data_IF_967085571620
#
_entry.id   IF_967085571620
#
_cell.length_a   1.000
_cell.length_b   1.000
_cell.length_c   1.000
_cell.angle_alpha   90.00
_cell.angle_beta   90.00
_cell.angle_gamma   90.00
#
_symmetry.space_group_name_H-M   'P 1'
#
loop_
_entity.id
_entity.type
_entity.pdbx_description
1 polymer ?
#
# COMPACT_ATOMS: atom_id res chain seq x y z
N UNK A 1 -34.92 6.68 -4.15
CA UNK A 1 -33.92 7.57 -4.70
C UNK A 1 -32.45 7.15 -4.02
N UNK A 2 -31.43 6.71 -4.38
CA UNK A 2 -31.00 5.47 -3.94
C UNK A 2 -29.74 6.65 -2.50
N UNK A 3 -29.88 6.12 -1.56
CA UNK A 3 -29.31 6.36 -0.22
C UNK A 3 -27.55 6.75 -0.33
N UNK A 4 -27.18 6.14 -1.53
CA UNK A 4 -25.48 6.09 -1.57
C UNK A 4 -25.73 7.46 -2.83
N UNK A 5 -26.10 8.24 -3.13
CA UNK A 5 -25.80 9.58 -3.89
C UNK A 5 -26.38 10.49 -2.58
N UNK A 6 -27.13 10.40 -1.71
CA UNK A 6 -27.53 11.67 -0.83
C UNK A 6 -26.28 11.55 -0.05
N UNK A 7 -25.76 10.10 0.46
CA UNK A 7 -25.07 9.82 1.49
C UNK A 7 -23.59 10.33 1.23
N UNK A 8 -23.08 10.42 -0.39
CA UNK A 8 -22.10 10.96 -0.74
C UNK A 8 -21.83 12.33 -1.21
N UNK A 9 -23.47 13.04 -1.36
CA UNK A 9 -23.86 14.35 -1.23
C UNK A 9 -23.39 15.47 -0.20
N UNK A 10 -23.77 14.31 0.76
CA UNK A 10 -23.68 14.97 1.84
C UNK A 10 -22.16 14.75 2.87
N UNK A 11 -21.64 13.79 2.60
CA UNK A 11 -19.48 13.92 2.99
C UNK A 11 -18.94 14.65 2.02
N UNK A 12 -19.38 14.89 0.83
CA UNK A 12 -18.51 15.76 -0.19
C UNK A 12 -18.98 17.56 -0.29
N UNK A 13 -20.39 17.55 0.32
CA UNK A 13 -21.07 18.94 -0.02
C UNK A 13 -21.33 18.93 -1.23
N UNK A 14 -21.21 18.13 -2.15
CA UNK A 14 -21.91 18.67 -3.67
C UNK A 14 -23.28 18.16 -3.79
N UNK A 15 -23.99 18.87 -4.94
CA UNK A 15 -25.37 18.44 -5.21
C UNK A 15 -25.47 16.88 -5.58
N UNK A 16 -25.93 16.25 -5.45
CA UNK A 16 -26.82 14.72 -5.50
C UNK A 16 -26.67 14.88 -6.98
N UNK A 17 -27.20 15.62 -7.97
CA UNK A 17 -26.85 16.06 -9.27
C UNK A 17 -25.32 16.13 -9.84
N UNK A 18 -25.23 16.50 -8.86
CA UNK A 18 -23.20 16.49 -9.43
C UNK A 18 -22.66 15.70 -8.99
N UNK A 19 -22.69 14.86 -8.32
CA UNK A 19 -22.39 13.66 -7.72
C UNK A 19 -22.31 12.35 -8.58
N UNK A 20 -23.74 12.49 -8.91
CA UNK A 20 -24.43 11.85 -10.44
C UNK A 20 -23.49 11.65 -11.63
N UNK A 21 -23.57 13.03 -12.27
CA UNK A 21 -22.78 13.51 -13.26
C UNK A 21 -21.10 13.01 -13.19
N UNK A 22 -20.57 13.53 -12.19
CA UNK A 22 -19.12 12.80 -12.39
C UNK A 22 -19.00 11.17 -11.66
N UNK A 23 -20.21 10.43 -11.20
CA UNK A 23 -19.81 8.93 -11.36
C UNK A 23 -20.08 8.31 -12.62
N UNK A 24 -20.85 8.65 -13.41
CA UNK A 24 -21.15 8.27 -14.20
C UNK A 24 -20.29 8.27 -15.67
N UNK A 25 -19.32 9.17 -15.65
CA UNK A 25 -18.00 9.20 -16.48
C UNK A 25 -16.89 8.92 -15.49
N UNK A 26 -17.30 8.67 -14.42
CA UNK A 26 -16.11 8.24 -13.61
C UNK A 26 -14.46 7.34 -13.93
N UNK A 27 -14.79 6.87 -14.81
CA UNK A 27 -14.12 5.39 -15.09
C UNK A 27 -12.98 5.99 -15.84
N UNK A 28 -13.22 7.23 -17.35
CA UNK A 28 -12.84 7.80 -17.72
C UNK A 28 -11.92 8.78 -16.92
N UNK A 29 -12.47 9.31 -16.11
CA UNK A 29 -12.02 10.50 -15.65
C UNK A 29 -10.44 10.51 -15.20
N UNK A 30 -9.44 9.58 -15.40
CA UNK A 30 -8.18 9.26 -15.15
C UNK A 30 -7.09 10.15 -16.07
N UNK A 31 -5.85 10.32 -15.81
CA UNK A 31 -4.80 10.86 -16.08
C UNK A 31 -3.93 9.57 -16.30
N UNK A 32 -3.29 9.00 -17.33
CA UNK A 32 -2.69 7.84 -17.52
C UNK A 32 -1.44 8.95 -17.88
N UNK A 33 -0.11 7.97 -17.11
CA UNK A 33 1.19 7.92 -17.61
C UNK A 33 1.90 6.80 -16.93
N UNK A 34 3.03 6.43 -17.53
CA UNK A 34 4.17 5.67 -17.09
C UNK A 34 5.34 6.26 -16.32
N UNK A 35 5.62 5.31 -15.03
CA UNK A 35 6.81 5.63 -14.00
C UNK A 35 7.88 3.98 -14.52
N UNK A 36 9.00 4.38 -14.47
CA UNK A 36 9.72 3.26 -14.76
C UNK A 36 10.00 2.18 -13.88
N UNK A 37 9.77 0.79 -13.60
CA UNK A 37 10.35 -0.05 -12.46
C UNK A 37 11.89 -0.02 -12.71
N UNK A 38 11.91 -0.19 -11.20
CA UNK A 38 13.18 -0.27 -10.51
C UNK A 38 14.26 -1.80 -11.29
N UNK A 39 13.64 -2.26 -11.74
CA UNK A 39 13.58 -3.75 -12.81
C UNK A 39 13.80 -3.47 -14.38
N UNK A 40 13.27 -2.98 -14.47
CA UNK A 40 12.99 -2.24 -16.18
C UNK A 40 11.64 -2.42 -16.48
N UNK A 41 11.34 -2.58 -17.61
CA UNK A 41 9.82 -1.85 -17.86
C UNK A 41 9.23 -1.00 -16.92
N UNK A 42 7.87 -0.26 -17.76
CA UNK A 42 6.99 0.44 -16.99
C UNK A 42 5.72 -0.08 -16.70
N UNK A 43 5.33 1.46 -15.41
CA UNK A 43 4.11 1.24 -14.52
C UNK A 43 2.79 2.09 -15.48
N UNK A 44 2.04 1.76 -15.59
CA UNK A 44 0.94 2.62 -15.56
C UNK A 44 0.21 3.32 -14.52
N UNK A 45 0.17 4.27 -13.98
CA UNK A 45 -0.30 4.98 -13.12
C UNK A 45 -1.46 5.82 -13.86
N UNK A 46 -2.36 5.61 -13.12
CA UNK A 46 -3.85 5.91 -13.56
C UNK A 46 -4.15 6.82 -12.46
N UNK A 47 -3.79 8.70 -12.53
CA UNK A 47 -4.35 9.28 -11.52
C UNK A 47 -5.88 9.58 -11.77
N UNK A 48 -6.98 10.00 -10.61
CA UNK A 48 -8.63 10.40 -11.07
C UNK A 48 -8.35 11.64 -10.97
N UNK A 49 -9.58 12.63 -11.87
CA UNK A 49 -9.12 13.82 -11.71
C UNK A 49 -9.86 14.34 -10.03
N UNK A 50 -8.99 15.76 -9.79
CA UNK A 50 -9.45 15.79 -8.49
C UNK A 50 -11.05 15.97 -7.95
N UNK A 51 -12.15 16.37 -8.83
CA UNK A 51 -13.56 16.06 -8.57
C UNK A 51 -13.40 14.47 -8.23
N UNK A 52 -13.23 13.59 -9.00
CA UNK A 52 -13.57 12.35 -8.57
C UNK A 52 -13.15 11.38 -7.21
N UNK A 53 -11.15 11.72 -6.84
CA UNK A 53 -10.86 11.56 -5.80
C UNK A 53 -12.07 11.82 -4.67
N UNK A 54 -12.09 13.16 -4.90
CA UNK A 54 -13.17 13.67 -3.27
C UNK A 54 -14.35 12.93 -3.12
N UNK A 55 -15.13 12.26 -4.14
CA UNK A 55 -16.32 11.23 -4.25
C UNK A 55 -15.44 9.73 -3.57
N UNK A 56 -14.72 9.62 -4.16
CA UNK A 56 -13.78 8.13 -4.01
C UNK A 56 -13.57 8.11 -2.79
N UNK A 57 -12.62 9.24 -1.87
CA UNK A 57 -12.61 9.55 -0.56
C UNK A 57 -13.41 9.18 0.81
N UNK A 58 -15.04 10.24 0.25
CA UNK A 58 -16.14 9.74 0.73
C UNK A 58 -16.59 8.71 1.00
N UNK A 59 -16.86 8.01 -0.29
CA UNK A 59 -17.08 6.54 -0.67
C UNK A 59 -16.10 5.87 0.53
N UNK A 60 -15.17 5.82 0.49
CA UNK A 60 -13.58 5.11 1.23
C UNK A 60 -14.38 5.14 2.91
N UNK A 61 -14.86 6.43 3.33
CA UNK A 61 -15.03 7.07 4.82
C UNK A 61 -16.79 6.80 4.90
N UNK A 62 -17.46 6.05 4.28
CA UNK A 62 -19.18 6.34 3.89
C UNK A 62 -19.35 4.74 4.30
N UNK A 63 -18.49 4.08 3.28
CA UNK A 63 -18.37 2.64 2.93
C UNK A 63 -17.33 1.19 3.72
N UNK A 64 -15.98 2.08 2.15
CA UNK A 64 -15.46 0.69 2.44
C UNK A 64 -13.70 0.61 3.71
N UNK A 65 -14.23 1.76 4.68
CA UNK A 65 -13.44 1.85 5.66
C UNK A 65 -13.92 0.85 7.11
N UNK A 66 -15.62 0.87 6.86
CA UNK A 66 -16.27 0.05 7.86
C UNK A 66 -15.87 -1.88 7.60
N UNK A 67 -15.73 -1.99 6.12
CA UNK A 67 -15.38 -3.13 5.80
C UNK A 67 -14.58 -4.02 6.34
N UNK A 68 -14.68 -5.56 6.73
CA UNK A 68 -13.87 -6.48 7.24
C UNK A 68 -12.16 -6.01 6.10
N UNK A 69 -11.18 -6.14 6.74
CA UNK A 69 -9.95 -6.27 6.37
C UNK A 69 -8.94 -7.56 6.96
N UNK A 70 -8.53 -8.24 6.67
CA UNK A 70 -8.06 -9.70 6.87
C UNK A 70 -6.57 -9.51 7.91
N UNK A 71 -6.97 -9.78 8.96
CA UNK A 71 -5.31 -9.54 10.14
C UNK A 71 -3.99 -9.40 9.37
N UNK A 72 -3.77 -10.03 8.53
CA UNK A 72 -2.37 -10.44 7.36
C UNK A 72 -1.91 -9.17 6.67
N UNK A 73 -3.26 -8.74 6.33
CA UNK A 73 -3.01 -7.77 4.98
C UNK A 73 -2.50 -6.81 6.05
N UNK A 74 -1.36 -5.55 5.51
CA UNK A 74 -0.95 -4.93 6.46
C UNK A 74 -0.47 -3.74 5.96
N UNK A 75 -0.64 -3.69 4.23
CA UNK A 75 -0.44 -2.40 3.43
C UNK A 75 -1.65 -1.60 3.66
N UNK A 76 -1.96 -0.57 3.39
CA UNK A 76 -2.42 0.65 3.14
C UNK A 76 -3.41 0.49 4.42
N UNK A 77 -3.22 0.27 5.37
CA UNK A 77 -4.01 0.43 6.99
C UNK A 77 -3.41 1.57 7.64
N UNK A 78 -4.37 2.05 8.20
CA UNK A 78 -3.85 3.56 9.53
C UNK A 78 -3.14 2.93 10.60
N UNK A 79 -2.16 3.25 10.51
CA UNK A 79 -1.27 3.29 11.86
C UNK A 79 -0.06 2.03 11.60
N UNK A 80 -0.63 1.12 10.45
CA UNK A 80 0.51 0.17 9.98
C UNK A 80 1.56 0.63 9.30
N UNK A 81 2.96 -0.35 9.42
CA UNK A 81 3.99 0.74 8.50
C UNK A 81 4.88 -0.52 7.88
N UNK A 82 5.36 -0.36 6.89
CA UNK A 82 6.46 -1.73 6.56
C UNK A 82 6.87 -2.34 7.61
N UNK A 83 7.63 -1.99 8.76
CA UNK A 83 7.47 -3.14 10.08
C UNK A 83 6.86 -3.75 10.57
N UNK A 84 5.22 -3.49 10.70
CA UNK A 84 4.57 -4.45 10.91
C UNK A 84 4.44 -5.59 10.20
N UNK A 85 4.62 -5.30 9.17
CA UNK A 85 4.27 -6.76 8.36
C UNK A 85 5.90 -6.78 8.15
N UNK A 86 7.01 -6.52 8.59
CA UNK A 86 8.05 -7.45 8.37
C UNK A 86 8.73 -8.16 10.07
N UNK A 87 7.94 -7.52 11.01
CA UNK A 87 7.93 -8.02 12.48
C UNK A 87 7.99 -9.31 12.58
N UNK A 88 6.50 -9.89 12.13
CA UNK A 88 6.04 -10.89 12.81
C UNK A 88 7.05 -12.06 12.05
N UNK A 89 8.12 -11.46 11.23
CA UNK A 89 9.11 -13.01 10.37
C UNK A 89 10.18 -12.81 11.24
N UNK A 90 10.61 -11.91 11.73
CA UNK A 90 11.99 -11.36 12.32
C UNK A 90 12.59 -12.60 13.21
N UNK A 91 11.83 -13.36 14.07
CA UNK A 91 12.16 -14.37 15.10
C UNK A 91 12.42 -15.95 14.06
N UNK A 92 11.29 -15.59 12.89
CA UNK A 92 11.06 -16.81 12.25
C UNK A 92 12.25 -17.16 11.58
N UNK A 93 12.29 -18.42 10.70
CA UNK A 93 13.68 -18.66 10.44
C UNK A 93 13.71 -18.67 8.25
N UNK A 94 13.72 -19.40 7.71
CA UNK A 94 13.46 -19.71 5.99
C UNK A 94 12.20 -18.53 6.11
N UNK A 95 12.59 -17.98 4.80
CA UNK A 95 10.98 -17.02 4.63
C UNK A 95 11.30 -17.30 2.80
N UNK A 96 10.30 -17.36 2.52
CA UNK A 96 9.48 -17.46 0.94
C UNK A 96 9.06 -16.52 0.56
N UNK A 97 9.17 -15.57 -1.07
CA UNK A 97 8.17 -14.64 -0.53
C UNK A 97 7.32 -14.50 -2.18
N UNK A 98 6.14 -14.58 -2.28
CA UNK A 98 5.18 -14.77 -3.89
C UNK A 98 4.65 -13.39 -4.10
N UNK A 99 4.85 -13.27 -5.27
CA UNK A 99 3.89 -11.44 -5.65
C UNK A 99 2.75 -11.89 -6.67
N UNK A 100 1.84 -10.90 -6.95
CA UNK A 100 1.00 -11.08 -7.41
C UNK A 100 1.31 -10.48 -8.84
N UNK A 101 1.13 -10.73 -10.12
CA UNK A 101 1.39 -10.42 -11.43
C UNK A 101 0.29 -8.74 -11.40
N UNK A 102 0.44 -7.78 -11.73
CA UNK A 102 -0.47 -6.87 -11.96
C UNK A 102 -1.50 -6.37 -11.35
N UNK A 103 -1.41 -6.59 -10.11
CA UNK A 103 -1.94 -7.05 -8.94
C UNK A 103 -3.68 -5.94 -8.81
N UNK A 104 -3.13 -4.77 -9.23
CA UNK A 104 -4.35 -3.78 -9.19
C UNK A 104 -4.88 -3.67 -10.57
N UNK A 105 -4.90 -3.96 -11.39
CA UNK A 105 -5.50 -4.04 -12.82
C UNK A 105 -6.01 -5.82 -13.19
N UNK A 106 -5.55 -6.83 -12.40
CA UNK A 106 -6.26 -7.78 -11.83
C UNK A 106 -7.47 -7.83 -11.30
N UNK A 107 -7.79 -7.08 -10.37
CA UNK A 107 -8.78 -6.61 -9.81
C UNK A 107 -9.86 -5.60 -10.34
N UNK A 108 -11.19 -6.46 -10.64
CA UNK A 108 -11.79 -6.18 -11.74
C UNK A 108 -13.75 -5.40 -11.04
N UNK A 109 -14.17 -5.10 -11.62
CA UNK A 109 -15.58 -4.09 -10.85
C UNK A 109 -16.82 -5.74 -10.82
N UNK A 110 -16.20 -6.87 -11.98
CA UNK A 110 -17.03 -8.02 -11.64
C UNK A 110 -16.64 -8.43 -9.53
N UNK A 111 -15.38 -8.53 -9.35
CA UNK A 111 -15.10 -9.11 -7.90
C UNK A 111 -15.72 -8.20 -7.12
N UNK A 112 -16.37 -6.57 -7.25
CA UNK A 112 -16.63 -6.08 -6.23
C UNK A 112 -18.35 -6.30 -6.44
N UNK A 113 -18.41 -6.33 -7.86
CA UNK A 113 -19.92 -6.86 -7.67
C UNK A 113 -19.99 -8.36 -7.11
N UNK A 114 -19.55 -9.05 -7.39
CA UNK A 114 -19.69 -10.56 -6.55
C UNK A 114 -19.60 -10.41 -5.06
N UNK A 115 -18.51 -9.41 -4.69
CA UNK A 115 -18.39 -9.03 -3.13
C UNK A 115 -19.28 -9.34 -2.62
N UNK A 116 -19.99 -7.67 -3.30
CA UNK A 116 -21.34 -7.21 -3.28
C UNK A 116 -22.36 -7.97 -2.29
N UNK A 117 -22.61 -9.30 -3.65
CA UNK A 117 -23.60 -10.54 -3.63
C UNK A 117 -23.63 -10.80 -2.45
N UNK A 118 -22.27 -11.12 -2.40
CA UNK A 118 -21.94 -12.21 -1.23
C UNK A 118 -21.80 -11.69 -0.03
N UNK A 119 -21.90 -10.93 0.66
CA UNK A 119 -21.60 -10.34 2.28
C UNK A 119 -23.04 -9.32 2.29
N UNK A 120 -23.68 -8.79 0.95
CA UNK A 120 -24.83 -7.85 1.09
C UNK A 120 -24.42 -6.17 1.66
N UNK A 121 -23.39 -5.77 1.47
CA UNK A 121 -23.05 -5.05 1.59
C UNK A 121 -23.30 -3.54 1.07
N UNK A 122 -23.79 -4.01 -0.04
CA UNK A 122 -24.75 -3.13 -1.10
C UNK A 122 -25.60 -3.82 -1.72
N UNK A 123 -27.37 -3.97 -1.42
CA UNK A 123 -28.47 -4.36 -1.53
C UNK A 123 -28.74 -3.98 -2.65
N UNK A 124 -28.95 -2.61 -3.66
CA UNK A 124 -29.38 -1.84 -4.15
C UNK A 124 -28.60 -2.37 -5.40
N UNK A 125 -29.19 -2.50 -6.53
CA UNK A 125 -28.46 -2.97 -7.88
C UNK A 125 -27.99 -1.68 -8.35
N UNK A 126 -28.75 -0.49 -8.60
CA UNK A 126 -27.88 0.75 -8.69
C UNK A 126 -26.85 1.43 -8.17
N UNK A 127 -27.01 1.23 -6.78
CA UNK A 127 -25.69 1.50 -5.58
C UNK A 127 -24.87 0.85 -6.34
N UNK A 128 -24.49 -0.93 -6.31
CA UNK A 128 -23.23 -1.69 -6.64
C UNK A 128 -23.16 -1.30 -7.91
N UNK A 129 -23.87 -0.51 -9.28
CA UNK A 129 -23.58 -0.48 -10.59
C UNK A 129 -23.12 1.38 -10.58
N UNK A 130 -23.17 2.00 -9.39
CA UNK A 130 -22.53 3.41 -9.14
C UNK A 130 -21.26 3.63 -8.66
N UNK A 131 -21.40 2.03 -7.52
CA UNK A 131 -19.80 2.12 -6.70
C UNK A 131 -18.93 1.72 -8.09
N UNK A 132 -19.14 0.57 -8.49
CA UNK A 132 -18.45 0.22 -9.66
C UNK A 132 -17.88 0.93 -10.54
N UNK A 133 -18.55 2.11 -11.15
CA UNK A 133 -18.29 3.14 -11.89
C UNK A 133 -17.29 4.12 -10.80
N UNK A 134 -17.54 4.33 -9.99
CA UNK A 134 -16.49 5.11 -8.72
C UNK A 134 -15.36 4.44 -8.58
N UNK A 135 -15.46 3.22 -8.23
CA UNK A 135 -14.07 2.46 -7.90
C UNK A 135 -13.23 2.04 -9.46
N UNK A 136 -14.05 1.66 -10.51
CA UNK A 136 -13.34 1.25 -11.28
C UNK A 136 -12.61 2.15 -12.52
N UNK A 137 -11.37 1.91 -12.90
CA UNK A 137 -11.08 2.57 -14.14
C UNK A 137 -10.94 1.76 -15.42
N UNK A 138 -11.72 2.64 -16.67
CA UNK A 138 -11.28 1.66 -17.58
C UNK A 138 -9.94 2.38 -18.63
N UNK A 139 -9.02 1.90 -18.67
CA UNK A 139 -7.39 2.20 -19.43
C UNK A 139 -8.12 2.55 -20.62
N UNK A 140 -7.12 3.38 -21.17
CA UNK A 140 -7.09 3.74 -22.54
C UNK A 140 -7.37 2.73 -23.48
N UNK A 141 -8.16 3.02 -24.46
CA UNK A 141 -8.43 1.44 -25.28
C UNK A 141 -8.72 0.29 -24.80
N UNK A 142 -9.48 0.56 -23.57
CA UNK A 142 -10.10 -0.91 -22.79
C UNK A 142 -10.91 -1.16 -22.89
N UNK A 143 -11.59 -2.23 -22.74
CA UNK A 143 -12.84 -2.02 -22.13
C UNK A 143 -13.88 -2.67 -20.53
N UNK A 144 -12.95 -3.26 -19.90
CA UNK A 144 -12.50 -4.03 -18.70
C UNK A 144 -12.52 -3.05 -17.68
N UNK A 145 -13.28 -2.89 -16.54
CA UNK A 145 -13.10 -1.23 -16.01
C UNK A 145 -12.44 -2.45 -14.65
N UNK A 146 -10.76 -1.60 -13.93
CA UNK A 146 -10.08 -2.36 -13.19
C UNK A 146 -9.98 -1.47 -12.23
N UNK A 147 -8.75 -1.86 -10.98
CA UNK A 147 -8.45 -1.12 -10.12
C UNK A 147 -7.10 -0.15 -10.82
N UNK A 148 -6.96 1.03 -10.34
CA UNK A 148 -5.98 1.64 -10.87
C UNK A 148 -5.14 1.85 -9.47
N UNK A 149 -3.83 2.51 -10.53
CA UNK A 149 -2.48 2.60 -9.42
C UNK A 149 -3.00 4.39 -9.27
N UNK A 150 -3.13 4.70 -8.40
CA UNK A 150 -3.00 6.12 -8.44
C UNK A 150 -4.51 6.62 -7.35
N UNK A 151 -5.68 5.67 -7.90
CA UNK A 151 -6.79 5.84 -7.53
C UNK A 151 -6.82 6.00 -5.52
N UNK A 152 -7.44 6.50 -4.89
CA UNK A 152 -7.65 6.89 -3.52
C UNK A 152 -8.38 5.43 -2.94
N UNK A 153 -9.66 5.08 -3.54
CA UNK A 153 -10.18 4.07 -3.15
C UNK A 153 -9.78 2.33 -3.07
N UNK A 154 -8.83 2.07 -3.98
CA UNK A 154 -7.98 0.81 -4.70
C UNK A 154 -7.28 0.75 -3.28
N UNK A 155 -6.53 1.24 -3.06
CA UNK A 155 -5.77 0.48 -1.53
C UNK A 155 -6.44 0.02 -0.91
N UNK A 156 -7.69 0.51 -0.55
CA UNK A 156 -8.39 -0.08 0.54
C UNK A 156 -9.18 -1.21 -0.12
N UNK A 157 -9.87 -0.96 -1.42
CA UNK A 157 -10.73 -2.21 -1.95
C UNK A 157 -10.26 -3.27 -2.31
N UNK A 158 -8.68 -3.56 -2.73
CA UNK A 158 -8.37 -4.40 -2.88
C UNK A 158 -7.78 -5.47 -1.95
N UNK A 159 -7.42 -4.59 -0.55
CA UNK A 159 -7.69 -5.43 0.52
C UNK A 159 -9.09 -5.85 1.53
N UNK A 160 -9.77 -5.36 0.68
CA UNK A 160 -11.18 -6.03 1.11
C UNK A 160 -11.81 -7.23 0.47
N UNK A 161 -11.05 -6.77 -0.96
CA UNK A 161 -11.63 -7.95 -2.33
C UNK A 161 -10.82 -9.33 -1.46
N UNK A 162 -9.45 -8.66 -0.87
CA UNK A 162 -8.46 -10.14 -0.67
C UNK A 162 -8.59 -10.79 0.45
N UNK A 163 -9.84 -10.33 1.07
CA UNK A 163 -10.08 -10.90 2.63
C UNK A 163 -10.27 -12.44 2.48
N UNK A 164 -11.10 -12.89 1.43
CA UNK A 164 -11.45 -14.19 1.68
C UNK A 164 -9.98 -15.40 1.47
N UNK A 165 -9.15 -14.73 0.20
CA UNK A 165 -7.50 -15.25 0.00
C UNK A 165 -7.33 -15.03 1.52
N UNK A 166 -7.04 -14.36 2.06
CA UNK A 166 -6.08 -13.98 3.08
C UNK A 166 -6.32 -15.47 4.70
N UNK A 167 -8.38 -15.36 4.40
CA UNK A 167 -8.48 -16.34 5.32
C UNK A 167 -8.04 -17.61 4.91
N UNK A 168 -8.69 -17.76 3.71
CA UNK A 168 -7.67 -19.40 3.36
C UNK A 168 -6.70 -19.81 3.18
N UNK A 169 -5.22 -18.85 2.93
CA UNK A 169 -4.04 -18.89 2.90
C UNK A 169 -3.45 -19.27 4.84
N UNK A 170 -4.06 -18.39 5.34
CA UNK A 170 -3.96 -18.54 7.10
C UNK A 170 -4.83 -19.74 7.71
N UNK A 171 -5.79 -20.05 7.50
CA UNK A 171 -6.13 -21.52 7.42
C UNK A 171 -5.14 -22.70 6.93
N UNK A 172 -5.07 -23.08 5.81
CA UNK A 172 -3.69 -23.42 5.12
C UNK A 172 -2.65 -23.70 5.48
N UNK A 173 -1.67 -22.69 6.07
CA UNK A 173 -0.68 -22.63 6.62
C UNK A 173 -0.14 -22.91 8.16
N UNK A 174 -1.58 -22.69 8.32
CA UNK A 174 -1.59 -22.53 10.33
C UNK A 174 -1.16 -23.68 10.76
N UNK A 175 -1.40 -25.23 10.19
CA UNK A 175 -0.91 -26.22 11.04
C UNK A 175 0.58 -26.86 10.63
N UNK A 176 1.34 -26.22 9.83
CA UNK A 176 2.59 -26.33 9.78
C UNK A 176 3.54 -25.46 10.17
N UNK A 177 3.29 -24.10 11.20
CA UNK A 177 3.56 -23.49 11.71
C UNK A 177 4.11 -22.05 11.33
N UNK A 178 3.69 -22.11 9.71
CA UNK A 178 3.96 -21.06 8.71
C UNK A 178 3.48 -19.82 9.16
N UNK A 179 3.90 -18.67 9.86
CA UNK A 179 3.83 -17.36 9.71
C UNK A 179 3.00 -16.53 8.16
N UNK A 180 2.20 -15.88 8.03
CA UNK A 180 1.79 -15.29 6.93
C UNK A 180 1.68 -13.53 6.94
N UNK A 181 2.01 -13.02 5.85
CA UNK A 181 1.51 -11.48 6.35
C UNK A 181 1.51 -11.18 4.43
N UNK A 182 0.61 -10.51 3.97
CA UNK A 182 0.25 -9.37 3.14
C UNK A 182 0.88 -7.87 2.67
N UNK A 183 1.31 -7.59 2.18
CA UNK A 183 1.46 -6.06 1.88
C UNK A 183 1.22 -5.97 0.52
N UNK A 184 0.37 -5.76 0.44
CA UNK A 184 -0.29 -5.51 -1.18
C UNK A 184 -0.02 -6.36 -1.69
N UNK A 185 0.79 -6.68 -2.94
CA UNK A 185 0.96 -7.76 -4.05
C UNK A 185 2.27 -8.76 -3.45
N UNK A 186 3.02 -8.05 -2.53
CA UNK A 186 4.23 -8.94 -1.72
C UNK A 186 3.51 -10.11 -0.88
N UNK A 187 3.43 -10.83 -0.60
CA UNK A 187 3.12 -12.06 0.09
C UNK A 187 4.49 -12.53 0.58
N UNK A 188 4.32 -12.89 2.18
CA UNK A 188 5.48 -13.10 2.57
C UNK A 188 5.24 -14.21 3.58
N UNK A 189 5.96 -15.63 4.09
CA UNK A 189 5.77 -16.55 4.79
C UNK A 189 7.18 -16.81 5.17
N UNK A 190 7.13 -17.44 7.02
CA UNK A 190 8.13 -17.64 7.40
C UNK A 190 8.06 -18.97 7.81
N UNK A 191 8.94 -19.94 8.12
CA UNK A 191 8.84 -20.85 9.16
C UNK A 191 10.08 -21.40 9.78
N UNK A 192 9.92 -22.27 11.14
CA UNK A 192 10.95 -22.86 11.52
C UNK A 192 12.08 -23.06 10.60
N UNK A 193 11.83 -23.98 9.66
CA UNK A 193 12.89 -24.84 9.02
C UNK A 193 12.67 -24.35 7.41
N UNK A 194 13.57 -25.08 6.23
CA UNK A 194 12.87 -24.50 4.96
C UNK A 194 11.73 -25.65 4.59
N UNK A 195 12.09 -27.12 5.37
CA UNK A 195 10.57 -28.10 4.93
C UNK A 195 9.36 -27.55 5.51
N UNK A 196 9.06 -26.41 6.05
CA UNK A 196 7.93 -26.24 6.18
C UNK A 196 7.14 -25.02 5.45
N UNK A 197 8.26 -24.67 4.68
CA UNK A 197 7.72 -23.71 3.42
C UNK A 197 7.49 -24.67 2.28
N UNK A 198 8.18 -26.15 2.03
CA UNK A 198 7.60 -26.94 1.14
C UNK A 198 5.60 -26.33 0.44
N UNK A 199 5.35 -27.10 1.40
CA UNK A 199 3.15 -26.86 1.39
C UNK A 199 3.14 -25.38 0.40
N UNK A 200 3.56 -24.36 1.19
CA UNK A 200 3.06 -23.37 0.33
C UNK A 200 2.79 -23.08 -0.83
N UNK A 201 3.93 -23.02 -1.37
CA UNK A 201 3.65 -22.83 -2.90
C UNK A 201 1.87 -23.57 -3.45
N UNK A 202 2.16 -24.80 -2.93
CA UNK A 202 0.81 -25.93 -3.68
C UNK A 202 -0.46 -25.00 -2.86
N UNK A 203 -0.63 -24.69 -1.49
CA UNK A 203 -1.59 -23.96 -0.40
C UNK A 203 -1.80 -22.52 -1.29
N UNK A 204 -1.06 -21.72 -1.86
CA UNK A 204 -1.26 -20.66 -2.54
C UNK A 204 -2.57 -20.77 -3.85
N UNK A 205 -1.42 -21.68 -4.42
CA UNK A 205 -2.51 -22.16 -5.94
C UNK A 205 -3.52 -22.85 -5.51
N UNK A 206 -3.87 -23.66 -4.30
CA UNK A 206 -5.16 -23.75 -4.16
C UNK A 206 -6.02 -22.86 -3.53
N UNK A 207 -6.06 -22.44 -2.58
CA UNK A 207 -6.91 -20.71 -2.35
C UNK A 207 -6.78 -20.32 -3.46
N UNK A 208 -6.08 -19.95 -4.17
CA UNK A 208 -6.79 -19.23 -5.95
C UNK A 208 -7.78 -19.83 -6.51
N UNK A 209 -7.53 -21.17 -6.45
CA UNK A 209 -8.60 -21.91 -7.22
C UNK A 209 -9.58 -21.88 -7.02
N UNK A 210 -10.13 -21.61 -5.05
CA UNK A 210 -11.05 -22.11 -4.49
C UNK A 210 -12.05 -20.73 -3.81
N UNK A 211 -11.58 -19.31 -3.98
CA UNK A 211 -11.51 -18.63 -3.53
C UNK A 211 -12.53 -17.70 -4.74
N UNK A 212 -13.71 -17.59 -4.78
CA UNK A 212 -14.79 -17.25 -6.07
C UNK A 212 -14.46 -15.74 -6.64
N UNK A 213 -13.05 -14.59 -5.74
CA UNK A 213 -12.70 -13.66 -6.11
C UNK A 213 -11.66 -13.05 -5.57
N UNK A 214 -10.67 -12.32 -5.71
CA UNK A 214 -10.36 -12.19 -7.12
C UNK A 214 -9.64 -12.94 -8.38
N UNK A 215 -9.84 -13.42 -9.51
CA UNK A 215 -9.26 -13.77 -10.27
C UNK A 215 -7.26 -13.56 -10.14
N UNK A 216 -6.01 -14.01 -9.89
CA UNK A 216 -4.83 -13.65 -9.51
C UNK A 216 -3.90 -14.67 -9.85
N UNK A 217 -2.76 -13.96 -10.12
CA UNK A 217 -1.59 -14.57 -10.83
C UNK A 217 -0.61 -14.56 -10.09
N UNK A 218 0.30 -15.55 -9.99
CA UNK A 218 1.30 -15.40 -9.35
C UNK A 218 2.56 -14.92 -9.75
N UNK A 219 3.50 -13.91 -10.09
CA UNK A 219 4.75 -13.57 -10.49
C UNK A 219 5.66 -14.40 -10.52
N UNK A 220 5.92 -15.83 -10.79
CA UNK A 220 6.90 -16.76 -11.23
C UNK A 220 8.74 -16.41 -11.19
N UNK A 221 8.61 -14.82 -11.40
CA UNK A 221 10.12 -14.31 -11.99
C UNK A 221 10.41 -13.68 -10.54
N UNK A 222 9.47 -13.31 -9.44
CA UNK A 222 9.70 -12.55 -8.73
C UNK A 222 9.56 -13.97 -7.10
N UNK A 223 9.09 -14.60 -7.16
CA UNK A 223 9.23 -15.74 -6.22
C UNK A 223 10.64 -16.04 -5.87
N UNK A 224 10.78 -15.75 -4.35
CA UNK A 224 12.05 -15.70 -4.06
C UNK A 224 11.72 -16.28 -2.44
N UNK A 225 13.30 -17.00 -2.24
CA UNK A 225 13.75 -18.17 -1.34
C UNK A 225 14.26 -17.93 -0.22
N UNK A 226 14.78 -17.59 0.49
CA UNK A 226 15.98 -16.72 1.23
C UNK A 226 16.17 -17.64 2.80
N UNK A 227 17.05 -18.58 2.94
CA UNK A 227 17.35 -18.81 4.31
C UNK A 227 18.03 -18.13 5.19
N UNK A 228 18.70 -18.47 6.39
CA UNK A 228 18.83 -17.23 7.68
C UNK A 228 20.50 -17.43 6.83
N UNK A 229 21.02 -18.15 6.45
CA UNK A 229 22.49 -18.19 5.65
C UNK A 229 22.63 -16.64 4.83
N UNK A 230 21.38 -16.30 4.20
CA UNK A 230 21.56 -15.13 3.43
C UNK A 230 21.10 -14.03 3.67
N UNK A 231 21.12 -12.86 3.12
CA UNK A 231 20.64 -11.73 3.70
C UNK A 231 18.85 -11.83 3.30
N UNK A 232 18.06 -11.58 4.67
CA UNK A 232 16.56 -11.45 4.71
C UNK A 232 16.35 -10.06 4.90
N UNK A 233 15.36 -9.72 4.05
CA UNK A 233 14.54 -8.64 3.36
C UNK A 233 13.25 -8.62 3.40
N UNK A 234 12.33 -7.94 3.91
CA UNK A 234 10.87 -7.76 3.94
C UNK A 234 10.71 -6.62 3.43
N UNK A 235 9.94 -6.16 2.77
CA UNK A 235 9.43 -4.72 2.61
C UNK A 235 10.04 -3.46 2.59
N UNK A 236 11.71 -3.94 2.30
CA UNK A 236 12.79 -2.80 2.05
C UNK A 236 13.38 -3.08 3.45
N UNK A 237 12.95 -4.01 4.11
CA UNK A 237 13.53 -3.99 6.07
C UNK A 237 14.04 -5.20 6.03
N UNK A 238 15.77 -5.18 6.53
CA UNK A 238 16.90 -6.31 6.85
C UNK A 238 15.80 -7.00 8.33
N UNK A 239 16.24 -7.74 8.41
CA UNK A 239 15.66 -9.46 9.39
C UNK A 239 16.94 -9.65 9.94
N UNK A 240 17.49 -9.18 10.71
CA UNK A 240 18.94 -9.64 11.53
C UNK A 240 18.51 -11.32 11.82
N UNK A 241 19.47 -11.69 12.11
CA UNK A 241 19.85 -12.97 12.82
C UNK A 241 19.78 -13.02 14.33
N UNK A 242 19.13 -12.03 15.07
CA UNK A 242 19.16 -11.70 16.47
C UNK A 242 17.58 -11.32 16.41
N UNK A 243 17.04 -11.47 15.80
CA UNK A 243 15.48 -10.92 15.35
C UNK A 243 15.33 -9.68 15.46
N UNK A 244 16.15 -8.63 15.18
CA UNK A 244 15.72 -7.30 14.93
C UNK A 244 15.53 -6.77 13.58
N UNK A 245 14.48 -5.96 13.88
CA UNK A 245 13.58 -5.52 11.83
C UNK A 245 15.14 -4.10 12.09
N UNK A 246 15.34 -4.06 11.25
CA UNK A 246 16.30 -3.12 10.96
C UNK A 246 16.60 -2.47 9.12
N UNK A 247 16.96 -0.91 8.80
CA UNK A 247 16.83 -0.62 8.03
C UNK A 247 18.47 -0.99 7.01
N UNK A 248 18.67 -2.61 7.20
CA UNK A 248 20.62 -2.62 6.92
C UNK A 248 21.26 -1.80 7.32
N UNK A 249 22.44 -2.57 7.07
CA UNK A 249 24.16 -1.99 7.20
C UNK A 249 24.15 -0.42 5.89
N UNK A 250 24.14 -0.99 5.08
CA UNK A 250 24.06 0.10 3.90
C UNK A 250 23.76 1.51 3.81
N UNK A 251 21.90 1.04 4.61
CA UNK A 251 21.16 2.51 4.58
C UNK A 251 21.95 3.27 5.82
N UNK A 252 22.18 2.92 6.92
CA UNK A 252 22.56 3.18 8.22
C UNK A 252 24.19 3.59 7.63
N UNK A 253 25.20 3.10 6.81
CA UNK A 253 26.22 3.51 6.62
C UNK A 253 26.02 5.10 5.53
N UNK A 254 25.10 5.27 4.60
CA UNK A 254 24.42 5.71 3.77
C UNK A 254 23.77 6.72 4.64
N UNK A 255 22.83 7.19 5.22
CA UNK A 255 22.19 7.71 6.72
C UNK A 255 23.43 8.27 7.66
N UNK A 256 24.72 7.65 7.92
CA UNK A 256 26.08 8.29 8.44
C UNK A 256 26.42 9.36 8.27
N UNK A 257 26.50 9.20 6.44
CA UNK A 257 27.79 10.15 5.63
C UNK A 257 26.70 11.37 5.46
N UNK A 258 25.21 11.42 5.29
CA UNK A 258 24.72 12.51 4.90
C UNK A 258 24.51 13.15 5.68
N UNK A 259 24.61 12.39 7.52
CA UNK A 259 24.59 13.36 8.47
C UNK A 259 25.87 13.87 9.24
N UNK A 260 26.76 13.66 8.59
CA UNK A 260 28.19 14.42 8.68
C UNK A 260 28.24 15.35 7.06
N UNK A 261 27.53 15.41 6.15
CA UNK A 261 27.93 16.10 5.07
C UNK A 261 26.79 17.60 5.84
N UNK A 262 25.36 17.09 6.33
CA UNK A 262 25.03 18.16 7.41
C UNK A 262 25.77 19.04 7.99
N UNK A 263 26.39 18.10 9.09
CA UNK A 263 26.93 19.00 10.10
C UNK A 263 28.07 20.02 9.58
N UNK A 264 28.59 19.43 8.50
CA UNK A 264 29.82 19.97 7.43
C UNK A 264 28.89 21.37 6.76
N UNK A 265 27.71 21.24 6.56
CA UNK A 265 27.21 22.62 5.92
C UNK A 265 27.30 22.15 4.43
N UNK A 266 27.20 20.80 4.13
CA UNK A 266 27.47 20.47 2.57
C UNK A 266 26.59 20.01 1.69
N UNK A 267 25.22 20.04 2.88
CA UNK A 267 23.89 19.60 2.14
C UNK A 267 22.65 20.87 1.68
N UNK A 268 22.39 20.89 0.35
CA UNK A 268 21.08 22.09 0.16
C UNK A 268 19.70 21.79 0.63
N UNK A 269 19.11 22.47 0.26
CA UNK A 269 17.74 22.57 1.29
C UNK A 269 16.74 21.44 0.88
N UNK A 270 17.03 20.83 -0.67
CA UNK A 270 16.52 19.96 -0.75
C UNK A 270 17.45 18.50 -0.16
N UNK A 271 18.14 18.07 0.01
CA UNK A 271 18.88 17.04 0.60
C UNK A 271 18.97 17.04 1.98
N UNK A 272 18.68 18.27 2.87
CA UNK A 272 18.35 18.27 3.89
C UNK A 272 16.84 17.67 4.31
N UNK A 273 15.98 18.06 3.59
CA UNK A 273 14.64 17.90 3.89
C UNK A 273 14.29 16.31 3.62
N UNK A 274 15.59 15.68 2.72
CA UNK A 274 15.16 14.52 2.67
C UNK A 274 15.91 13.22 3.49
N UNK A 275 17.54 14.09 3.66
CA UNK A 275 17.48 13.57 5.60
C UNK A 275 16.68 13.06 6.48
N UNK A 276 16.20 14.51 6.16
CA UNK A 276 15.01 14.81 7.51
C UNK A 276 13.89 13.50 7.62
N UNK A 277 13.06 13.18 6.42
CA UNK A 277 12.76 12.68 6.28
C UNK A 277 13.26 10.96 6.26
N UNK A 278 14.44 10.67 5.52
CA UNK A 278 14.89 9.32 6.22
C UNK A 278 15.68 9.09 7.59
N UNK A 279 15.62 10.45 8.33
CA UNK A 279 15.54 9.96 9.30
C UNK A 279 14.06 9.66 10.23
N UNK A 280 13.27 10.51 10.35
CA UNK A 280 12.44 10.18 10.88
C UNK A 280 11.28 8.81 9.93
N UNK A 281 11.31 8.35 8.89
CA UNK A 281 11.49 6.96 8.89
C UNK A 281 12.16 5.92 9.83
N UNK A 282 13.25 6.37 10.00
CA UNK A 282 14.65 5.25 11.00
C UNK A 282 13.74 5.15 12.40
N UNK A 283 13.29 6.61 12.74
CA UNK A 283 12.73 6.65 13.83
C UNK A 283 11.64 5.45 14.14
N UNK A 284 10.82 5.50 12.77
CA UNK A 284 9.52 4.83 13.28
C UNK A 284 9.69 3.49 12.68
N UNK A 285 10.54 2.96 12.38
CA UNK A 285 11.23 1.51 11.78
C UNK A 285 11.93 0.73 12.64
N UNK A 286 13.10 1.31 13.33
CA UNK A 286 14.12 1.46 14.07
C UNK A 286 14.97 2.40 14.79
N UNK A 287 13.88 2.33 16.53
CA UNK A 287 13.68 3.34 16.87
C UNK A 287 15.29 2.97 18.17
N UNK A 288 15.79 2.31 18.52
CA UNK A 288 17.04 1.80 18.84
C UNK A 288 18.46 2.58 17.75
N UNK A 289 18.47 2.49 16.98
CA UNK A 289 19.30 3.05 16.16
C UNK A 289 18.78 4.43 15.52
N UNK A 290 17.98 4.96 15.65
CA UNK A 290 17.50 6.40 16.28
C UNK A 290 18.17 6.87 17.15
N UNK A 291 18.12 6.15 18.51
CA UNK A 291 18.58 7.09 19.88
C UNK A 291 20.14 6.92 19.70
N UNK A 292 20.53 6.00 19.32
CA UNK A 292 21.91 6.04 19.34
C UNK A 292 22.42 6.79 18.23
N UNK A 293 21.64 7.84 17.24
CA UNK A 293 22.27 8.76 16.33
C UNK A 293 21.93 10.41 17.02
N UNK A 294 20.83 10.00 18.25
CA UNK A 294 20.84 11.19 18.71
C UNK A 294 21.74 11.44 19.95
N UNK A 295 22.33 10.56 20.89
CA UNK A 295 23.31 10.54 21.14
C UNK A 295 24.76 10.66 21.17
N UNK A 296 25.31 10.33 19.47
CA UNK A 296 26.11 10.80 18.84
C UNK A 296 26.33 12.35 18.42
N UNK A 297 25.30 13.09 18.09
CA UNK A 297 24.94 13.99 17.17
C UNK A 297 24.45 15.27 17.79
N UNK A 298 24.09 15.17 19.49
CA UNK A 298 23.25 16.45 20.21
C UNK A 298 21.82 15.92 19.59
N UNK A 299 20.63 16.07 21.08
CA UNK A 299 19.44 15.89 20.45
C UNK A 299 19.02 16.98 19.64
N UNK A 300 19.38 18.54 20.08
CA UNK A 300 18.95 19.75 18.88
C UNK A 300 19.02 19.65 17.98
N UNK A 301 20.39 18.72 17.23
CA UNK A 301 20.63 19.30 15.89
C UNK A 301 19.65 18.30 14.96
N UNK A 302 19.56 16.79 16.01
CA UNK A 302 18.35 16.06 14.91
C UNK A 302 16.81 17.07 15.09
N UNK A 303 16.29 17.23 16.22
CA UNK A 303 15.06 18.47 16.17
C UNK A 303 14.97 19.33 15.44
N UNK A 304 16.34 20.09 15.16
CA UNK A 304 16.11 21.54 14.18
C UNK A 304 16.08 20.45 12.87
N UNK A 305 16.68 19.61 12.30
CA UNK A 305 16.70 19.08 11.12
C UNK A 305 15.02 18.32 10.51
N UNK A 306 14.57 17.99 12.12
CA UNK A 306 13.09 17.54 11.60
C UNK A 306 11.71 18.09 11.66
N UNK A 307 12.14 19.93 12.28
CA UNK A 307 11.84 21.32 12.41
C UNK A 307 11.73 22.02 10.90
N UNK A 308 12.61 21.91 10.76
CA UNK A 308 13.22 22.48 8.89
C UNK A 308 12.12 21.89 7.86
N UNK A 309 12.30 20.61 8.34
CA UNK A 309 11.44 19.49 7.16
C UNK A 309 9.83 19.74 7.73
N UNK A 310 9.39 20.06 8.23
CA UNK A 310 7.75 20.54 8.80
C UNK A 310 7.37 22.19 7.86
N UNK A 311 8.00 23.09 8.20
CA UNK A 311 7.96 24.29 7.57
C UNK A 311 7.82 24.32 5.71
N UNK A 312 8.14 23.53 5.54
CA UNK A 312 8.36 23.34 4.03
C UNK A 312 6.74 22.33 3.68
N UNK A 313 6.33 21.71 4.14
CA UNK A 313 5.01 21.29 4.51
C UNK A 313 3.77 22.32 4.66
N UNK A 314 4.40 22.96 5.58
CA UNK A 314 3.50 24.18 6.29
C UNK A 314 3.66 25.31 4.85
N UNK A 315 4.16 25.64 4.42
CA UNK A 315 4.43 26.57 3.36
C UNK A 315 4.14 25.86 1.92
N UNK A 316 4.11 24.63 1.39
CA UNK A 316 3.40 24.18 0.45
C UNK A 316 2.00 24.19 0.64
N UNK A 317 1.47 24.15 1.50
CA UNK A 317 0.17 23.96 1.75
C UNK A 317 -0.70 25.60 1.78
N UNK A 318 0.53 26.29 1.66
CA UNK A 318 -0.32 27.86 1.74
C UNK A 318 0.34 28.35 1.07
N UNK A 319 0.36 28.50 -0.56
CA UNK A 319 0.50 28.88 -1.87
C UNK A 319 -0.91 29.39 -2.28
N UNK A 320 -0.85 30.27 -1.94
CA UNK A 320 -2.43 30.79 -2.92
C UNK A 320 -2.11 31.01 -4.74
N UNK A 321 -2.72 29.99 -5.26
CA UNK A 321 -2.59 30.32 -6.68
C UNK A 321 -2.84 31.45 -7.29
N UNK A 322 -1.78 32.51 -7.38
CA UNK A 322 -1.88 33.38 -7.82
C UNK A 322 -2.68 33.28 -9.58
N UNK A 323 -3.65 33.98 -9.65
CA UNK A 323 -4.63 34.35 -10.96
C UNK A 323 -3.75 35.21 -11.51
N UNK A 324 -3.05 34.74 -12.17
CA UNK A 324 -2.75 35.69 -13.58
C UNK A 324 -2.90 35.17 -14.87
N UNK A 325 -3.59 35.14 -15.87
CA UNK A 325 -3.68 36.54 -16.81
C UNK A 325 -3.37 36.47 -18.26
N UNK A 326 -4.09 35.92 -19.16
CA UNK A 326 -3.77 35.65 -20.49
C UNK A 326 -4.36 34.88 -21.13
#
# INVERSE_FOLDING_TARGET
MTDLLKQLSIETGLPEYTVKSIISNAPDRYKEYYIKKKNGGSRLIAQPARELKLIQRAFVDILLSKLPVHSAATAYRKGKSIRDNALPHSHSGPILKLDFKDFFPSITESDWVAYCKHTKCLTDPNDVRLSSLLLFHRPSGGRLLRLAIGAPSSPVLSNIIMFPFDEAISAAVAHDHVIYSRYADDLTFSGPRTGHLTGVSKAVKKALREIPYPTLKINHEKTTHVTMKYHRKVTGLTLSNDGRVTIGRDNKRTLRAQLHHYLSGKLNESEVAHLAGRIAFVKSVEPSFYFTLIERHSDRVIQMLLTKSNQKHAKEKRQPISFEGG
#
